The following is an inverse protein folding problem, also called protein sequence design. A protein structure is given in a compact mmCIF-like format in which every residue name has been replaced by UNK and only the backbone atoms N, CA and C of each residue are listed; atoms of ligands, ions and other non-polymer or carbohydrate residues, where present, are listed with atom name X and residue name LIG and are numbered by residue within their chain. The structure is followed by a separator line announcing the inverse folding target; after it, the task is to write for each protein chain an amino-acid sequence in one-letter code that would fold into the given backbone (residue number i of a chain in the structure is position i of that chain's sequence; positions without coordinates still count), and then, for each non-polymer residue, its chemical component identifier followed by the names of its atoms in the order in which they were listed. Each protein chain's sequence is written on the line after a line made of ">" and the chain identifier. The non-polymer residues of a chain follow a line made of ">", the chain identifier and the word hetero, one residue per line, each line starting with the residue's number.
data_IF_430667557827
#
_entry.id   IF_430667557827
#
_cell.length_a   1.000
_cell.length_b   1.000
_cell.length_c   1.000
_cell.angle_alpha   90.00
_cell.angle_beta   90.00
_cell.angle_gamma   90.00
#
_symmetry.space_group_name_H-M   'P 1'
#
loop_
_entity.id
_entity.type
_entity.pdbx_description
1 polymer ?
#
# COMPACT_ATOMS: atom_id res chain seq x y z
N UNK A 1 2.34 14.81 -27.93
CA UNK A 1 1.14 13.85 -27.88
C UNK A 1 0.04 13.97 -29.19
N UNK A 2 -0.08 15.56 -29.65
CA UNK A 2 -1.39 15.05 -30.72
C UNK A 2 -1.12 14.76 -32.26
N UNK A 3 -0.27 14.24 -32.69
CA UNK A 3 -0.26 13.49 -33.85
C UNK A 3 -0.04 11.40 -33.92
N UNK A 4 -0.11 11.56 -32.63
CA UNK A 4 -0.52 9.53 -33.11
C UNK A 4 -1.59 9.15 -32.62
N UNK A 5 -2.31 7.73 -33.25
CA UNK A 5 -3.33 7.44 -33.26
C UNK A 5 -3.66 6.93 -31.90
N UNK A 6 -4.73 7.18 -31.23
CA UNK A 6 -5.48 7.37 -30.09
C UNK A 6 -5.13 5.91 -29.48
N UNK A 7 -5.39 4.87 -30.30
CA UNK A 7 -5.09 3.20 -30.01
C UNK A 7 -3.67 2.96 -29.73
N UNK A 8 -2.79 3.44 -29.90
CA UNK A 8 -1.66 3.28 -30.29
C UNK A 8 -0.69 4.22 -28.54
N UNK A 9 -1.14 5.35 -28.21
CA UNK A 9 -1.46 6.17 -27.20
C UNK A 9 -2.04 5.30 -26.14
N UNK A 10 -2.70 5.17 -26.24
CA UNK A 10 -3.49 4.23 -25.05
C UNK A 10 -2.49 3.15 -24.58
N UNK A 11 -1.98 2.11 -25.80
CA UNK A 11 -1.61 0.89 -25.27
C UNK A 11 -0.22 1.80 -24.41
N UNK A 12 0.46 2.59 -25.27
CA UNK A 12 1.88 2.82 -24.91
C UNK A 12 1.62 3.55 -23.44
N UNK A 13 0.81 4.04 -23.00
CA UNK A 13 0.86 4.50 -21.30
C UNK A 13 -0.34 3.76 -20.75
N UNK A 14 -1.38 3.05 -21.25
CA UNK A 14 -1.89 1.66 -20.31
C UNK A 14 -1.32 0.55 -20.22
N UNK A 15 -0.52 0.00 -20.73
CA UNK A 15 0.36 -1.53 -20.78
C UNK A 15 1.24 -1.44 -19.77
N UNK A 16 2.34 0.14 -19.77
CA UNK A 16 2.96 -0.14 -18.68
C UNK A 16 2.04 0.53 -16.80
N UNK A 17 1.44 0.69 -17.18
CA UNK A 17 0.84 0.90 -16.02
C UNK A 17 -0.01 -0.29 -15.23
N UNK A 18 -0.49 -1.30 -16.27
CA UNK A 18 -0.83 -2.36 -15.50
C UNK A 18 0.48 -3.41 -15.74
N UNK A 19 1.18 -3.58 -16.14
CA UNK A 19 2.30 -3.82 -15.88
C UNK A 19 3.03 -3.61 -14.57
N UNK A 20 3.21 -2.32 -14.15
CA UNK A 20 3.76 -1.84 -12.97
C UNK A 20 2.51 -2.37 -11.50
N UNK A 21 1.51 -2.21 -12.02
CA UNK A 21 0.55 -2.95 -11.03
C UNK A 21 0.27 -4.31 -10.61
N UNK A 22 0.51 -4.85 -11.84
CA UNK A 22 0.87 -6.67 -11.72
C UNK A 22 2.05 -6.79 -10.68
N UNK A 23 3.56 -6.10 -11.03
CA UNK A 23 4.27 -6.31 -10.01
C UNK A 23 4.24 -5.84 -8.60
N UNK A 24 3.33 -4.39 -8.45
CA UNK A 24 3.06 -4.28 -7.05
C UNK A 24 2.88 -5.32 -6.19
N UNK A 25 1.32 -5.99 -7.36
CA UNK A 25 0.92 -7.00 -6.62
C UNK A 25 1.25 -8.57 -6.35
N UNK A 26 2.28 -8.25 -7.20
CA UNK A 26 3.26 -9.94 -6.81
C UNK A 26 4.49 -9.40 -5.75
N UNK A 27 5.00 -8.40 -5.48
CA UNK A 27 5.62 -7.77 -4.82
C UNK A 27 5.14 -7.93 -3.44
N UNK A 28 3.87 -7.18 -3.16
CA UNK A 28 3.01 -6.99 -1.56
C UNK A 28 2.78 -9.08 -1.68
N UNK A 29 2.79 -9.89 -2.20
CA UNK A 29 2.38 -11.26 -2.26
C UNK A 29 3.34 -11.61 -1.81
N UNK A 30 4.40 -11.68 -2.25
CA UNK A 30 5.75 -12.09 -2.13
C UNK A 30 6.86 -11.98 -0.48
N UNK A 31 6.25 -10.15 -0.05
CA UNK A 31 7.08 -9.80 1.06
C UNK A 31 6.31 -10.22 2.29
N UNK A 32 4.44 -10.59 1.74
CA UNK A 32 3.95 -11.37 2.80
C UNK A 32 4.03 -12.72 3.35
N UNK A 33 4.55 -13.49 2.17
CA UNK A 33 4.86 -14.94 1.98
C UNK A 33 5.99 -14.85 3.21
N UNK A 34 7.22 -14.27 2.73
CA UNK A 34 8.34 -14.34 3.56
C UNK A 34 8.47 -13.86 4.94
N UNK A 35 7.57 -12.94 5.28
CA UNK A 35 7.36 -12.31 6.65
C UNK A 35 6.57 -13.10 7.09
N UNK A 36 5.54 -13.78 6.67
CA UNK A 36 4.36 -14.91 7.52
C UNK A 36 5.63 -16.20 7.96
N UNK A 37 6.43 -16.32 6.93
CA UNK A 37 7.45 -17.61 7.53
C UNK A 37 7.84 -17.23 8.67
N UNK A 38 7.74 -16.04 9.15
CA UNK A 38 8.91 -15.49 10.99
C UNK A 38 7.29 -16.07 12.02
N UNK A 39 6.42 -16.31 11.87
CA UNK A 39 5.40 -16.50 12.78
C UNK A 39 4.90 -15.44 12.76
N UNK A 40 3.34 -15.47 13.65
CA UNK A 40 2.03 -14.90 13.34
C UNK A 40 2.31 -13.44 14.33
N UNK A 41 3.58 -13.47 15.17
CA UNK A 41 3.80 -11.87 15.86
C UNK A 41 4.28 -10.91 15.11
N UNK A 42 5.34 -12.06 13.54
CA UNK A 42 5.67 -10.81 12.53
C UNK A 42 4.55 -10.18 11.68
N UNK A 43 3.76 -10.91 11.01
CA UNK A 43 2.69 -10.39 10.48
C UNK A 43 1.98 -8.96 11.23
N UNK A 44 1.81 -9.68 12.63
CA UNK A 44 0.81 -8.71 13.57
C UNK A 44 1.37 -7.39 13.72
N UNK A 45 2.83 -7.32 14.11
CA UNK A 45 3.41 -5.77 14.37
C UNK A 45 3.61 -5.48 12.40
N UNK A 46 3.79 -6.26 11.53
CA UNK A 46 3.80 -5.19 10.32
C UNK A 46 2.00 -4.91 9.87
N UNK A 47 1.32 -5.35 10.32
CA UNK A 47 -0.26 -5.07 10.14
C UNK A 47 -0.14 -3.38 11.20
N UNK A 48 0.18 -3.83 12.23
CA UNK A 48 -0.12 -2.62 13.14
C UNK A 48 0.76 -1.25 12.82
N UNK A 49 1.65 -1.60 12.04
CA UNK A 49 2.89 -0.20 11.30
C UNK A 49 1.84 0.24 10.40
N UNK A 50 1.49 -0.51 9.46
CA UNK A 50 0.78 -0.28 8.50
C UNK A 50 0.06 0.93 8.12
N UNK A 51 -1.07 1.48 9.06
CA UNK A 51 -1.64 2.35 8.78
C UNK A 51 -0.79 3.70 8.45
N UNK A 52 0.70 3.72 9.14
CA UNK A 52 2.00 4.92 9.42
C UNK A 52 2.48 4.78 7.55
N UNK A 53 2.77 3.52 7.07
CA UNK A 53 2.99 3.06 5.59
C UNK A 53 2.04 3.97 4.61
N UNK A 54 0.51 4.34 5.06
CA UNK A 54 -0.38 4.35 4.33
C UNK A 54 -0.66 5.96 3.92
N UNK A 55 -0.49 6.64 5.54
CA UNK A 55 -0.10 8.24 5.75
C UNK A 55 1.10 8.72 4.85
N UNK A 56 2.14 8.54 5.04
CA UNK A 56 3.00 8.37 4.25
C UNK A 56 2.99 8.43 2.62
N UNK A 57 2.30 7.24 2.38
CA UNK A 57 1.55 6.94 0.57
C UNK A 57 0.95 8.03 0.72
N UNK A 58 0.00 8.38 1.27
CA UNK A 58 -1.24 9.36 0.83
C UNK A 58 -0.53 10.42 0.63
N UNK A 59 0.10 10.92 1.38
CA UNK A 59 1.19 12.43 1.16
C UNK A 59 2.25 12.44 -0.23
N UNK A 60 2.66 11.63 -0.14
CA UNK A 60 3.23 11.13 -1.43
C UNK A 60 2.95 10.90 -2.67
N UNK A 61 1.93 10.92 -2.91
CA UNK A 61 0.94 10.40 -3.99
C UNK A 61 0.14 12.02 -4.22
N UNK A 62 -0.07 12.53 -3.17
CA UNK A 62 -1.34 13.55 -3.34
C UNK A 62 0.27 14.58 -4.05
N UNK A 63 1.15 15.03 -3.04
CA UNK A 63 1.92 15.79 -4.18
C UNK A 63 2.50 15.41 -5.47
N UNK A 64 2.65 14.32 -5.76
CA UNK A 64 3.32 13.61 -6.91
C UNK A 64 1.94 13.96 -7.94
N UNK A 65 0.97 13.82 -7.62
CA UNK A 65 -0.69 14.09 -8.43
C UNK A 65 -0.88 15.22 -8.54
N UNK A 66 -0.66 16.36 -7.32
CA UNK A 66 -0.63 17.94 -7.55
C UNK A 66 0.56 18.48 -8.71
N UNK A 67 1.81 17.97 -8.56
CA UNK A 67 3.03 18.02 -9.20
C UNK A 67 2.76 17.82 -10.29
N UNK A 68 2.13 16.36 -10.88
CA UNK A 68 2.54 15.69 -12.00
C UNK A 68 1.16 16.61 -13.24
N UNK A 69 0.16 17.21 -12.34
CA UNK A 69 -0.81 17.95 -13.10
C UNK A 69 -0.46 19.81 -13.16
N UNK A 70 0.16 19.96 -12.31
CA UNK A 70 0.70 21.87 -12.74
C UNK A 70 2.15 21.59 -13.92
N UNK A 71 2.84 20.55 -13.81
CA UNK A 71 3.78 20.24 -14.60
C UNK A 71 3.60 19.74 -15.98
N UNK A 72 2.42 19.13 -16.36
CA UNK A 72 1.48 19.05 -17.45
C UNK A 72 1.49 19.84 -18.28
N UNK A 73 0.80 21.09 -17.56
CA UNK A 73 -0.06 21.85 -17.47
C UNK A 73 1.08 23.36 -18.87
N UNK A 74 2.34 23.21 -17.74
CA UNK A 74 3.16 24.47 -17.63
C UNK A 74 4.24 23.47 -19.22
N UNK A 75 4.41 22.40 -19.05
CA UNK A 75 5.17 21.42 -20.31
C UNK A 75 3.94 21.82 -21.31
N UNK A 76 2.65 21.84 -21.78
CA UNK A 76 1.64 21.59 -22.87
C UNK A 76 1.77 23.25 -23.04
N UNK A 77 2.13 24.46 -22.69
CA UNK A 77 2.24 26.09 -22.83
C UNK A 77 3.65 26.13 -23.16
N UNK A 78 4.56 25.16 -23.04
CA UNK A 78 6.22 25.43 -23.14
C UNK A 78 6.79 25.85 -22.70
N UNK A 79 6.05 26.69 -21.02
CA UNK A 79 6.84 26.85 -19.99
C UNK A 79 7.73 26.28 -19.50
N UNK A 80 8.82 25.66 -19.84
CA UNK A 80 9.83 24.27 -19.71
C UNK A 80 10.32 24.98 -18.24
N UNK A 81 11.08 26.27 -18.43
CA UNK A 81 11.58 26.71 -17.02
C UNK A 81 11.01 27.00 -15.55
N UNK A 82 9.88 26.98 -15.63
CA UNK A 82 8.40 26.76 -14.58
C UNK A 82 8.20 25.45 -14.31
N UNK A 83 8.13 24.70 -15.52
CA UNK A 83 7.74 23.02 -14.97
C UNK A 83 9.10 22.55 -14.44
N UNK A 84 10.43 22.87 -14.36
CA UNK A 84 11.44 22.73 -14.03
C UNK A 84 11.19 23.15 -12.13
N UNK A 85 11.15 24.35 -12.32
CA UNK A 85 10.75 24.83 -11.14
C UNK A 85 9.80 23.87 -10.66
N UNK A 86 8.72 23.98 -10.71
CA UNK A 86 7.81 22.87 -10.15
C UNK A 86 8.75 21.63 -9.85
N UNK A 87 9.05 20.89 -10.67
CA UNK A 87 9.69 19.75 -10.20
C UNK A 87 10.55 19.54 -9.07
N UNK A 88 11.33 20.78 -8.83
CA UNK A 88 12.34 21.23 -7.89
C UNK A 88 11.54 21.40 -6.30
N UNK A 89 10.37 22.24 -5.98
CA UNK A 89 9.48 22.17 -5.33
C UNK A 89 8.39 21.27 -4.97
N UNK A 90 8.74 20.17 -6.49
CA UNK A 90 7.23 18.86 -5.55
C UNK A 90 8.51 18.09 -4.38
N UNK A 91 9.75 18.01 -5.42
CA UNK A 91 10.86 17.38 -4.24
C UNK A 91 11.09 17.79 -2.88
N UNK A 92 11.39 19.16 -2.98
CA UNK A 92 11.60 19.76 -2.01
C UNK A 92 10.26 19.70 -0.53
N UNK A 93 9.09 19.79 -1.69
CA UNK A 93 7.70 19.41 -0.92
C UNK A 93 8.20 18.09 0.12
N UNK A 94 8.54 16.90 -0.66
CA UNK A 94 8.48 15.80 -0.41
C UNK A 94 9.26 15.58 0.45
N UNK A 95 10.88 16.35 0.59
CA UNK A 95 11.66 16.12 1.91
C UNK A 95 11.30 16.96 2.93
N UNK A 96 10.88 17.50 3.27
CA UNK A 96 10.07 18.44 4.01
C UNK A 96 8.92 17.73 4.67
N UNK A 97 8.14 17.24 4.08
CA UNK A 97 6.86 16.49 4.50
C UNK A 97 7.25 15.09 5.20
N UNK A 98 8.26 14.20 4.76
CA UNK A 98 8.94 13.10 5.14
C UNK A 98 9.56 13.48 6.18
N UNK A 99 10.61 14.66 6.19
CA UNK A 99 11.28 15.06 7.52
C UNK A 99 10.42 15.64 8.84
N UNK A 100 9.19 16.44 8.48
CA UNK A 100 8.57 15.83 9.66
C UNK A 100 7.44 14.88 10.06
N UNK A 101 7.17 13.91 9.23
CA UNK A 101 6.59 13.06 9.37
C UNK A 101 7.49 11.93 10.38
N UNK A 102 8.89 11.31 9.58
CA UNK A 102 9.88 10.94 10.03
C UNK A 102 10.14 11.67 11.66
N UNK A 103 9.96 13.33 11.67
CA UNK A 103 10.35 13.50 13.09
C UNK A 103 9.26 13.58 14.53
N UNK A 104 7.95 13.53 13.97
CA UNK A 104 6.90 13.24 14.74
C UNK A 104 6.81 11.52 14.62
N UNK A 105 6.80 10.56 14.17
CA UNK A 105 6.94 9.12 14.70
C UNK A 105 8.38 8.40 15.33
N UNK A 106 9.32 9.77 15.09
CA UNK A 106 10.18 9.21 16.35
C UNK A 106 10.28 9.81 17.55
N UNK A 107 9.90 10.70 17.87
CA UNK A 107 9.40 11.25 19.37
C UNK A 107 8.21 10.67 19.95
N UNK A 108 6.88 10.53 19.30
CA UNK A 108 5.92 9.49 19.73
C UNK A 108 5.75 7.93 19.34
N UNK A 109 7.07 7.21 19.06
CA UNK A 109 6.61 6.19 18.25
C UNK A 109 6.03 5.04 19.16
N UNK A 110 6.43 5.13 20.63
CA UNK A 110 5.42 4.27 21.34
C UNK A 110 4.14 4.40 21.39
N UNK A 111 3.69 5.97 22.48
CA UNK A 111 2.38 6.20 22.02
C UNK A 111 1.46 6.31 20.68
N UNK A 112 2.11 5.96 19.02
CA UNK A 112 1.65 5.92 18.32
C UNK A 112 1.62 4.40 17.99
N UNK A 113 1.94 3.87 18.47
CA UNK A 113 2.19 1.78 17.92
C UNK A 113 1.07 1.63 18.60
N UNK A 114 0.99 1.88 20.32
CA UNK A 114 0.21 1.80 20.64
C UNK A 114 -1.48 2.03 20.47
N UNK A 115 -1.90 3.03 19.96
CA UNK A 115 -2.91 4.14 19.56
C UNK A 115 -3.16 2.92 18.10
N UNK A 116 -2.23 2.53 17.40
CA UNK A 116 -2.61 1.69 16.44
C UNK A 116 -2.87 0.13 16.45
N UNK A 117 -3.03 -0.25 18.07
CA UNK A 117 -3.32 -1.50 18.23
C UNK A 117 -2.19 -2.18 18.89
N UNK A 118 -0.60 -1.63 19.11
CA UNK A 118 0.42 -2.62 19.56
C UNK A 118 -0.04 -2.94 20.85
N UNK A 119 0.12 -4.56 21.00
CA UNK A 119 -0.19 -5.37 22.80
C UNK A 119 1.04 -4.99 23.18
N UNK A 120 1.54 -5.43 24.00
CA UNK A 120 3.19 -5.49 24.51
C UNK A 120 3.62 -6.12 24.20
N UNK A 121 3.24 -7.40 23.70
CA UNK A 121 4.18 -8.68 22.65
C UNK A 121 4.66 -7.97 21.61
N UNK A 122 3.73 -7.27 20.96
CA UNK A 122 4.71 -7.18 19.76
C UNK A 122 4.72 -5.73 19.27
N UNK A 123 4.81 -4.91 20.10
CA UNK A 123 5.21 -3.85 20.15
C UNK A 123 7.15 -3.35 19.87
N UNK A 124 7.84 -4.65 20.98
CA UNK A 124 9.33 -4.41 20.50
C UNK A 124 9.52 -4.66 18.98
N UNK A 125 8.48 -5.18 18.28
CA UNK A 125 8.54 -6.03 16.84
C UNK A 125 8.71 -5.14 15.84
N UNK A 126 6.94 -4.16 16.37
CA UNK A 126 7.01 -3.00 15.46
C UNK A 126 7.50 -2.01 15.53
N UNK A 127 7.98 -1.62 16.23
CA UNK A 127 9.20 -0.77 17.00
C UNK A 127 10.08 -1.04 16.31
N UNK A 128 10.71 -2.22 16.03
CA UNK A 128 11.99 -2.83 15.48
C UNK A 128 11.61 -2.42 14.02
N UNK A 129 10.87 -2.59 13.52
CA UNK A 129 10.31 -2.20 12.10
C UNK A 129 10.38 -0.91 11.56
N UNK A 130 9.55 -0.12 12.20
CA UNK A 130 9.29 1.19 12.25
C UNK A 130 10.22 2.28 11.82
N UNK A 131 10.77 1.89 12.96
CA UNK A 131 12.28 2.70 13.43
C UNK A 131 13.19 2.85 11.78
N UNK A 132 13.10 1.46 11.52
CA UNK A 132 14.78 1.63 10.27
C UNK A 132 13.28 1.88 9.27
N UNK A 133 12.39 2.26 9.09
CA UNK A 133 11.79 2.68 7.86
C UNK A 133 11.82 3.92 7.80
N UNK A 134 11.33 4.61 8.84
CA UNK A 134 11.29 5.94 9.38
C UNK A 134 12.87 6.74 9.00
N UNK A 135 14.21 6.07 9.54
CA UNK A 135 14.97 6.11 8.79
C UNK A 135 15.36 6.05 7.82
N UNK A 136 15.35 5.43 7.07
CA UNK A 136 15.17 5.52 5.66
C UNK A 136 13.83 6.77 5.10
N UNK A 137 13.50 7.35 5.47
CA UNK A 137 12.92 8.66 5.77
C UNK A 137 12.14 9.05 4.62
N UNK A 138 13.03 10.26 3.90
CA UNK A 138 12.61 11.04 2.65
C UNK A 138 12.70 9.93 1.58
N UNK A 139 13.38 8.40 1.76
CA UNK A 139 13.55 7.49 0.84
C UNK A 139 11.99 6.76 1.07
N UNK A 140 10.95 7.19 1.44
CA UNK A 140 9.82 6.32 1.57
C UNK A 140 8.85 7.06 0.92
N UNK A 141 9.49 8.96 0.60
CA UNK A 141 9.12 10.07 0.08
C UNK A 141 8.73 10.06 -1.43
N UNK A 142 10.09 10.23 -1.72
CA UNK A 142 10.70 10.34 -3.09
C UNK A 142 9.77 9.64 -3.93
N UNK A 143 9.74 7.88 -4.09
CA UNK A 143 9.53 7.19 -4.67
C UNK A 143 8.57 7.45 -5.89
N UNK A 144 7.64 8.12 -5.09
CA UNK A 144 5.84 8.74 -5.67
C UNK A 144 6.38 9.71 -6.46
N UNK A 145 6.64 10.46 -5.50
CA UNK A 145 6.99 11.93 -6.37
C UNK A 145 7.46 12.37 -7.51
N UNK A 146 9.05 11.53 -7.59
CA UNK A 146 10.07 11.16 -8.98
C UNK A 146 8.96 10.33 -9.91
N UNK A 147 8.24 9.16 -8.87
CA UNK A 147 7.52 8.54 -9.99
C UNK A 147 6.47 9.55 -10.97
N UNK A 148 5.65 10.04 -10.55
CA UNK A 148 4.61 10.97 -10.98
C UNK A 148 5.18 12.02 -11.80
N UNK A 149 6.69 12.96 -11.30
CA UNK A 149 6.81 13.48 -12.00
C UNK A 149 7.89 13.36 -13.52
N UNK A 150 8.10 12.04 -13.51
CA UNK A 150 8.50 11.53 -15.14
C UNK A 150 7.52 11.27 -15.65
N UNK A 151 6.30 10.48 -15.47
CA UNK A 151 5.21 10.42 -15.81
C UNK A 151 4.43 11.76 -16.29
N UNK A 152 4.61 13.15 -15.86
CA UNK A 152 3.95 14.11 -16.35
C UNK A 152 4.98 15.11 -17.74
N UNK A 153 5.64 13.82 -17.98
CA UNK A 153 6.49 14.06 -19.22
C UNK A 153 6.04 13.76 -20.41
N UNK A 154 4.89 12.47 -20.49
CA UNK A 154 4.67 11.47 -21.37
C UNK A 154 5.66 10.12 -21.51
N UNK A 155 6.09 10.00 -20.67
CA UNK A 155 7.14 8.83 -20.17
C UNK A 155 6.82 8.12 -19.34
N UNK A 156 5.74 6.97 -19.75
CA UNK A 156 5.27 6.27 -19.01
C UNK A 156 6.04 4.87 -18.40
N UNK A 157 6.67 4.23 -19.12
CA UNK A 157 7.29 3.57 -19.43
C UNK A 157 9.07 2.80 -18.74
N UNK A 158 9.81 4.56 -18.41
CA UNK A 158 10.88 4.77 -17.66
C UNK A 158 9.95 4.24 -15.67
N UNK A 159 9.09 4.73 -15.20
CA UNK A 159 8.54 4.78 -13.87
C UNK A 159 7.90 3.48 -13.75
N UNK A 160 7.76 2.74 -14.94
CA UNK A 160 7.23 0.77 -14.55
C UNK A 160 8.62 -0.02 -14.81
N UNK A 161 9.46 0.37 -15.60
CA UNK A 161 10.72 -0.46 -15.47
C UNK A 161 11.54 -0.39 -13.76
N UNK A 162 11.36 0.84 -13.58
CA UNK A 162 12.00 1.63 -12.21
C UNK A 162 11.39 0.53 -11.33
N UNK A 163 10.20 0.73 -11.50
CA UNK A 163 8.91 -0.11 -10.42
C UNK A 163 9.22 -1.60 -10.43
N UNK A 164 9.89 -2.58 -11.59
CA UNK A 164 10.07 -3.79 -11.95
C UNK A 164 11.44 -3.88 -10.54
N UNK A 165 12.24 -2.88 -11.33
CA UNK A 165 13.45 -3.40 -10.44
C UNK A 165 13.52 -2.72 -9.44
N UNK A 166 12.99 -2.34 -9.17
CA UNK A 166 12.86 -2.96 -7.64
C UNK A 166 11.94 -3.16 -6.76
N UNK A 167 11.17 -3.88 -7.82
CA UNK A 167 10.37 -5.05 -6.70
C UNK A 167 11.00 -6.25 -6.75
N UNK A 168 11.66 -6.54 -7.94
CA UNK A 168 12.28 -7.30 -8.23
C UNK A 168 13.62 -7.70 -6.80
N UNK A 169 14.37 -6.42 -6.96
CA UNK A 169 15.86 -5.67 -5.88
C UNK A 169 15.07 -6.08 -4.47
N UNK A 170 13.78 -6.06 -4.08
CA UNK A 170 13.19 -6.33 -2.90
C UNK A 170 12.93 -7.90 -2.90
N UNK A 171 12.12 -8.30 -3.84
CA UNK A 171 12.25 -9.62 -3.54
C UNK A 171 12.86 -10.48 -3.68
N UNK A 172 14.36 -10.42 -4.09
CA UNK A 172 15.77 -10.74 -3.80
C UNK A 172 16.22 -10.61 -2.45
N UNK A 173 16.78 -9.26 -1.56
CA UNK A 173 16.94 -8.73 -0.56
C UNK A 173 15.90 -9.42 0.55
N UNK A 174 14.76 -9.35 0.91
CA UNK A 174 13.77 -10.16 1.75
C UNK A 174 14.51 -11.28 2.01
N UNK A 175 15.00 -12.39 1.33
CA UNK A 175 15.09 -13.60 1.93
C UNK A 175 16.32 -13.51 2.46
N UNK A 176 17.35 -12.74 1.73
CA UNK A 176 18.85 -12.66 2.16
C UNK A 176 18.88 -12.24 3.66
N UNK A 177 17.87 -11.17 3.65
CA UNK A 177 18.43 -10.08 4.71
C UNK A 177 17.26 -10.65 5.97
N UNK A 178 16.03 -11.96 5.92
CA UNK A 178 14.90 -12.10 6.71
C UNK A 178 15.61 -13.11 7.21
N UNK A 179 15.86 -14.15 6.66
CA UNK A 179 16.72 -15.44 7.09
C UNK A 179 18.08 -16.01 6.84
N UNK A 180 18.70 -14.81 6.65
CA UNK A 180 20.11 -14.61 6.88
C UNK A 180 20.97 -16.20 5.83
N UNK A 181 20.22 -15.56 4.50
CA UNK A 181 20.86 -16.40 3.34
C UNK A 181 22.33 -15.80 2.86
N UNK A 182 24.00 -16.85 3.19
CA UNK A 182 24.94 -16.05 2.88
C UNK A 182 25.70 -15.33 3.71
N UNK A 183 26.02 -14.04 3.69
CA UNK A 183 27.05 -13.57 4.41
C UNK A 183 26.40 -12.84 6.03
N UNK A 184 25.28 -12.87 5.33
CA UNK A 184 24.44 -11.60 6.53
C UNK A 184 23.60 -12.34 7.97
N UNK A 185 23.53 -11.92 8.75
CA UNK A 185 22.68 -12.96 9.72
C UNK A 185 21.48 -12.78 9.74
N UNK A 186 20.37 -13.62 10.48
CA UNK A 186 18.74 -13.07 10.13
C UNK A 186 18.52 -12.57 10.83
N UNK A 187 18.08 -11.11 10.26
CA UNK A 187 17.45 -10.21 11.02
C UNK A 187 15.83 -10.20 11.07
N UNK A 188 15.53 -11.61 10.69
CA UNK A 188 13.74 -11.09 11.03
C UNK A 188 12.97 -10.27 10.45
N UNK A 189 12.17 -9.50 11.00
CA UNK A 189 11.26 -8.67 10.81
C UNK A 189 12.11 -7.22 9.92
N UNK A 190 13.63 -7.14 11.35
CA UNK A 190 13.78 -5.45 10.83
C UNK A 190 15.18 -5.77 9.47
N UNK A 191 15.16 -7.30 9.17
CA UNK A 191 15.71 -7.20 7.48
C UNK A 191 14.55 -7.20 6.56
N UNK A 192 13.07 -7.41 6.55
CA UNK A 192 12.23 -7.05 5.79
C UNK A 192 12.21 -5.63 5.55
N UNK A 193 12.48 -4.60 6.81
CA UNK A 193 12.24 -3.08 6.79
C UNK A 193 13.87 -2.42 5.89
N UNK A 194 14.90 -3.25 6.10
CA UNK A 194 16.04 -2.78 5.90
C UNK A 194 16.17 -3.35 4.33
N UNK A 195 15.60 -4.28 3.50
CA UNK A 195 15.37 -4.87 2.09
C UNK A 195 14.43 -3.96 1.73
N UNK A 196 12.81 -2.84 2.23
CA UNK A 196 12.41 -2.42 1.51
C UNK A 196 13.03 -0.79 1.72
N UNK A 197 13.78 -0.20 2.46
CA UNK A 197 14.98 0.21 2.75
C UNK A 197 15.77 0.26 1.49
N UNK A 198 16.31 -0.19 1.23
CA UNK A 198 17.47 -0.46 -0.08
C UNK A 198 16.60 -0.40 -1.49
N UNK A 199 15.79 -1.32 -1.68
CA UNK A 199 14.74 -1.31 -2.88
C UNK A 199 14.06 0.46 -3.04
N UNK A 200 13.90 0.96 -2.18
CA UNK A 200 13.38 2.73 -2.11
C UNK A 200 14.54 3.35 -2.43
N UNK A 201 15.67 3.26 -2.10
CA UNK A 201 17.08 3.35 -1.93
C UNK A 201 16.82 3.43 -3.80
N UNK A 202 17.21 2.27 -4.50
CA UNK A 202 17.66 1.85 -5.42
C UNK A 202 16.79 2.99 -6.56
N UNK A 203 14.99 3.02 -6.34
CA UNK A 203 14.22 3.61 -6.92
C UNK A 203 14.27 5.21 -7.15
N UNK A 204 14.92 5.81 -5.76
CA UNK A 204 15.34 6.97 -6.12
C UNK A 204 16.87 7.50 -6.62
N UNK A 205 17.62 6.69 -6.47
CA UNK A 205 19.04 6.94 -7.47
C UNK A 205 18.99 6.55 -8.83
N UNK A 206 18.36 6.15 -8.89
CA UNK A 206 17.58 5.76 -10.56
C UNK A 206 17.12 6.75 -11.04
N UNK A 207 16.29 7.22 -10.32
CA UNK A 207 15.24 8.66 -11.04
C UNK A 207 16.64 9.02 -10.68
N UNK A 208 17.23 9.57 -9.51
CA UNK A 208 18.47 11.19 -10.03
C UNK A 208 19.36 10.96 -10.47
N UNK A 209 19.57 10.01 -11.24
CA UNK A 209 20.71 9.23 -12.38
C UNK A 209 20.10 9.81 -13.71
N UNK A 210 19.07 9.92 -13.97
CA UNK A 210 18.30 10.09 -15.12
C UNK A 210 17.69 11.15 -14.90
N UNK A 211 17.66 11.83 -13.89
CA UNK A 211 17.80 13.56 -13.61
C UNK A 211 18.71 14.20 -14.06
N UNK A 212 20.12 13.72 -13.73
CA UNK A 212 21.28 14.30 -14.29
C UNK A 212 21.83 14.35 -15.35
N UNK A 213 21.88 13.17 -15.97
CA UNK A 213 21.81 12.71 -17.44
C UNK A 213 21.63 13.45 -18.40
N UNK A 214 20.09 14.24 -17.85
CA UNK A 214 19.17 15.26 -18.72
C UNK A 214 18.55 14.19 -19.85
N UNK A 215 18.29 12.90 -19.66
CA UNK A 215 17.80 12.25 -20.18
C UNK A 215 16.17 12.52 -19.95
N UNK A 216 16.00 12.64 -18.93
CA UNK A 216 14.24 13.22 -18.55
C UNK A 216 13.92 14.83 -18.90
N UNK A 217 14.81 15.46 -20.30
CA UNK A 217 14.59 16.87 -20.23
C UNK A 217 14.44 18.04 -18.87
N UNK A 218 14.51 17.44 -17.91
CA UNK A 218 14.37 18.16 -16.69
C UNK A 218 15.60 19.02 -16.34
N UNK A 219 16.03 20.11 -16.60
CA UNK A 219 17.61 20.82 -15.59
C UNK A 219 17.05 21.77 -14.64
N UNK A 220 17.14 20.58 -13.64
CA UNK A 220 17.24 21.20 -12.23
C UNK A 220 18.26 21.78 -11.97
N UNK A 221 18.10 23.04 -11.42
CA UNK A 221 19.01 24.28 -10.97
C UNK A 221 19.08 24.23 -9.64
N UNK A 222 19.90 24.40 -8.75
CA UNK A 222 19.74 24.77 -7.04
C UNK A 222 18.71 25.63 -6.62
N UNK A 223 18.56 26.75 -7.87
CA UNK A 223 17.72 28.02 -7.50
C UNK A 223 15.84 27.18 -7.96
N UNK A 224 16.14 25.95 -8.15
CA UNK A 224 14.62 25.41 -8.22
C UNK A 224 14.69 25.27 -7.00
N UNK A 225 15.21 24.80 -5.66
CA UNK A 225 14.82 23.94 -4.44
C UNK A 225 15.14 25.35 -3.57
N UNK A 226 14.83 26.69 -4.03
CA UNK A 226 14.24 28.17 -3.23
C UNK A 226 12.91 27.62 -2.86
N UNK A 227 12.28 27.79 -1.56
CA UNK A 227 11.09 27.88 -1.15
C UNK A 227 10.31 28.77 -1.72
N UNK A 228 9.02 27.99 -2.83
CA UNK A 228 8.11 29.43 -3.07
C UNK A 228 6.94 28.99 -3.09
N UNK A 229 6.45 28.81 -1.78
CA UNK A 229 4.88 28.73 -1.10
C UNK A 229 3.89 28.93 -2.09
N UNK A 230 3.85 29.93 -3.15
CA UNK A 230 2.91 30.37 -4.37
C UNK A 230 2.59 28.87 -4.99
N UNK A 231 4.10 27.87 -5.18
CA UNK A 231 3.55 27.00 -6.04
C UNK A 231 3.20 25.41 -5.61
N UNK A 232 3.48 25.80 -4.17
CA UNK A 232 3.06 24.39 -3.08
C UNK A 232 1.54 24.50 -2.66
N UNK A 233 0.67 25.75 -2.66
CA UNK A 233 -0.33 26.06 -2.83
C UNK A 233 -1.12 25.81 -3.93
N UNK A 234 -0.42 25.67 -5.35
CA UNK A 234 -1.07 25.09 -6.77
C UNK A 234 -1.12 23.33 -6.49
N UNK A 235 0.01 22.88 -5.94
CA UNK A 235 0.33 21.58 -5.61
C UNK A 235 -0.56 21.21 -4.76
N UNK A 236 -1.26 21.75 -3.76
CA UNK A 236 -2.09 21.23 -2.96
C UNK A 236 -3.51 21.08 -3.63
N UNK A 237 -3.42 22.53 -3.80
CA UNK A 237 -4.73 22.62 -4.70
C UNK A 237 -5.40 21.47 -5.60
N UNK A 238 -4.63 21.18 -5.83
CA UNK A 238 -4.41 19.28 -6.83
C UNK A 238 -4.51 18.37 -6.03
N UNK A 239 -3.70 18.08 -5.37
CA UNK A 239 -3.01 17.07 -4.41
C UNK A 239 -4.28 16.92 -3.61
N UNK A 240 -4.41 18.06 -2.89
CA UNK A 240 -5.28 17.43 -1.43
C UNK A 240 -7.22 16.40 -1.78
N UNK A 241 -7.32 16.46 -2.49
CA UNK A 241 -8.29 15.68 -2.54
C UNK A 241 -7.99 14.39 -2.43
N UNK A 242 -6.73 14.12 -3.89
CA UNK A 242 -6.28 12.87 -3.75
C UNK A 242 -5.26 12.12 -2.26
N UNK A 243 -5.12 13.19 -1.41
CA UNK A 243 -4.62 12.91 0.17
C UNK A 243 -5.81 12.47 0.62
N UNK A 244 -7.11 12.75 0.68
CA UNK A 244 -8.01 12.92 1.32
C UNK A 244 -8.36 11.18 1.17
N UNK A 245 -8.52 10.88 -0.51
CA UNK A 245 -8.73 9.61 -0.99
C UNK A 245 -7.74 8.91 0.21
N UNK A 246 -6.67 8.90 0.30
CA UNK A 246 -5.65 8.01 0.13
C UNK A 246 -5.88 7.93 1.68
N UNK A 247 -6.26 8.33 2.55
CA UNK A 247 -6.22 8.21 3.70
C UNK A 247 -7.32 7.48 4.46
N UNK A 248 -8.86 7.55 3.73
CA UNK A 248 -9.73 6.78 4.08
C UNK A 248 -9.46 5.06 4.22
N UNK A 249 -8.03 4.79 3.42
CA UNK A 249 -8.28 3.04 3.81
C UNK A 249 -7.82 3.05 5.00
N UNK A 250 -6.51 4.21 5.35
CA UNK A 250 -5.59 4.45 6.96
C UNK A 250 -6.85 4.21 7.94
N UNK A 251 -7.86 4.78 7.73
CA UNK A 251 -8.61 5.18 8.54
C UNK A 251 -9.21 3.68 8.98
N UNK A 252 -9.63 3.14 8.08
CA UNK A 252 -10.62 1.96 8.06
C UNK A 252 -10.07 0.93 8.57
N UNK A 253 -8.65 0.80 8.07
CA UNK A 253 -7.68 0.19 8.74
C UNK A 253 -7.16 -0.25 10.13
N UNK A 254 -6.92 1.01 11.00
CA UNK A 254 -6.67 1.33 12.06
C UNK A 254 -8.04 0.82 12.97
N UNK A 255 -9.13 1.34 12.34
CA UNK A 255 -10.78 1.26 13.08
C UNK A 255 -10.75 -0.51 13.74
N UNK A 256 -10.39 -1.51 12.26
CA UNK A 256 -10.44 -2.71 11.77
C UNK A 256 -9.59 -3.10 13.17
N UNK A 257 -8.14 -3.16 13.06
CA UNK A 257 -7.12 -2.91 13.72
C UNK A 257 -7.34 -2.96 15.43
N UNK A 258 -7.96 -2.00 16.01
CA UNK A 258 -8.04 -1.56 17.26
C UNK A 258 -9.41 -2.34 17.42
N UNK A 259 -10.04 -2.43 16.80
CA UNK A 259 -11.47 -3.70 16.83
C UNK A 259 -10.79 -5.10 17.30
N UNK A 260 -9.77 -5.90 16.69
CA UNK A 260 -9.94 -6.69 16.36
C UNK A 260 -8.76 -6.62 17.75
N UNK A 261 -8.17 -6.02 17.74
CA UNK A 261 -6.86 -6.00 19.44
C UNK A 261 -7.57 -6.33 20.27
N UNK A 262 -9.18 -5.59 20.29
CA UNK A 262 -10.28 -5.72 21.16
C UNK A 262 -10.41 -6.90 22.11
N UNK A 263 -10.21 -7.97 20.85
CA UNK A 263 -10.75 -9.18 20.77
C UNK A 263 -9.20 -9.86 20.68
N UNK A 264 -8.68 -10.24 22.22
CA UNK A 264 -7.51 -11.13 22.36
C UNK A 264 -7.83 -11.67 23.68
N UNK A 265 -6.94 -13.05 23.30
CA UNK A 265 -6.95 -14.38 22.84
C UNK A 265 -8.39 -15.30 22.89
N UNK A 266 -9.49 -15.26 22.99
CA UNK A 266 -10.59 -16.24 23.40
C UNK A 266 -10.63 -17.27 22.31
N UNK A 267 -9.87 -17.31 21.51
CA UNK A 267 -10.34 -18.30 20.06
C UNK A 267 -9.18 -18.77 19.91
N UNK A 268 -7.77 -19.43 20.41
CA UNK A 268 -6.80 -19.55 20.91
C UNK A 268 -6.17 -20.79 21.71
N UNK A 269 -6.78 -21.61 22.49
CA UNK A 269 -6.72 -23.00 22.59
C UNK A 269 -7.46 -24.31 22.11
N UNK A 270 -7.37 -24.22 20.67
CA UNK A 270 -7.94 -25.76 20.03
C UNK A 270 -8.03 -25.78 18.45
N UNK A 271 -6.30 -25.66 18.31
CA UNK A 271 -6.00 -26.18 17.49
C UNK A 271 -4.42 -26.26 17.13
N UNK A 272 -4.10 -26.99 17.99
CA UNK A 272 -2.61 -27.58 17.29
C UNK A 272 -3.06 -29.29 17.23
N UNK A 273 -3.17 -28.86 15.73
CA UNK A 273 -2.97 -30.16 14.73
C UNK A 273 -3.85 -29.53 13.21
N UNK A 274 -3.30 -29.53 12.43
CA UNK A 274 -3.12 -29.45 10.82
C UNK A 274 -2.62 -27.82 10.61
N UNK A 275 -1.40 -27.77 10.74
CA UNK A 275 -0.59 -26.93 9.40
C UNK A 275 -1.48 -27.27 7.88
N UNK A 276 -1.55 -26.09 7.37
CA UNK A 276 -1.42 -25.46 5.89
C UNK A 276 -3.02 -25.20 4.85
N UNK A 277 -3.31 -24.35 5.81
CA UNK A 277 -4.76 -24.26 5.20
C UNK A 277 -5.53 -23.27 5.68
N UNK A 278 -4.55 -21.99 5.97
CA UNK A 278 -4.55 -20.36 6.38
C UNK A 278 -4.18 -19.48 5.41
N UNK A 279 -3.95 -19.74 3.73
CA UNK A 279 -3.87 -19.37 2.65
C UNK A 279 -5.20 -20.02 1.80
N UNK A 280 -6.58 -19.29 2.36
CA UNK A 280 -7.64 -19.44 1.39
C UNK A 280 -8.52 -18.16 1.25
N UNK A 281 -8.05 -17.33 1.46
CA UNK A 281 -9.14 -15.96 1.61
C UNK A 281 -9.99 -16.09 -0.07
N UNK A 282 -8.84 -16.59 -0.97
CA UNK A 282 -9.47 -16.53 -2.08
C UNK A 282 -10.77 -17.62 -2.83
N UNK A 283 -10.26 -18.44 -1.96
CA UNK A 283 -11.24 -19.99 -2.14
C UNK A 283 -12.84 -19.50 -1.61
N UNK A 284 -13.01 -18.59 -0.60
CA UNK A 284 -14.60 -18.54 -0.21
C UNK A 284 -14.94 -17.50 -0.66
N UNK A 285 -14.66 -16.54 -1.92
CA UNK A 285 -15.55 -15.84 -2.92
C UNK A 285 -16.44 -16.48 -4.01
N UNK A 286 -15.82 -17.54 -4.33
CA UNK A 286 -16.20 -18.44 -5.38
C UNK A 286 -17.59 -19.38 -4.21
N UNK A 287 -17.41 -19.42 -3.05
CA UNK A 287 -18.48 -20.20 -2.41
C UNK A 287 -19.49 -19.38 -1.71
N UNK A 288 -19.65 -18.11 -1.34
CA UNK A 288 -20.47 -17.28 -1.20
C UNK A 288 -21.25 -16.67 -2.63
N UNK A 289 -20.91 -16.66 -3.80
CA UNK A 289 -21.96 -17.15 -4.90
C UNK A 289 -22.77 -18.13 -5.14
N UNK A 290 -21.73 -19.32 -4.27
CA UNK A 290 -22.83 -20.44 -4.25
C UNK A 290 -24.19 -20.36 -3.32
N UNK A 291 -24.19 -19.37 -2.32
CA UNK A 291 -25.04 -19.35 -1.18
C UNK A 291 -26.32 -18.71 -1.36
N UNK A 292 -25.61 -17.74 -2.28
CA UNK A 292 -26.60 -16.30 -2.91
C UNK A 292 -27.80 -17.01 -3.42
N UNK A 293 -27.35 -18.17 -4.30
CA UNK A 293 -28.26 -19.06 -5.35
C UNK A 293 -29.24 -20.18 -4.46
N UNK A 294 -28.87 -19.73 -3.27
CA UNK A 294 -30.03 -21.17 -2.07
C UNK A 294 -30.96 -20.68 -1.42
N UNK A 295 -30.52 -19.11 -0.90
CA UNK A 295 -31.85 -18.08 -0.04
C UNK A 295 -33.07 -17.67 -1.05
N UNK A 296 -33.55 -18.16 -2.19
CA UNK A 296 -34.61 -18.32 -3.11
C UNK A 296 -35.64 -18.81 -2.39
N UNK A 297 -36.02 -19.26 -1.31
CA UNK A 297 -36.68 -20.52 -1.25
C UNK A 297 -37.39 -20.39 0.23
N UNK A 298 -37.53 -18.99 0.97
CA UNK A 298 -38.06 -19.10 1.83
C UNK A 298 -39.06 -17.77 2.37
N UNK A 299 -40.66 -17.92 2.88
CA UNK A 299 -41.53 -16.94 2.52
C UNK A 299 -41.92 -15.94 3.66
N UNK A 300 -40.49 -15.41 3.68
CA UNK A 300 -40.50 -14.66 5.39
C UNK A 300 -39.32 -13.41 5.41
N UNK A 301 -38.77 -13.29 4.24
CA UNK A 301 -38.01 -12.30 4.06
C UNK A 301 -38.11 -11.27 3.33
N UNK A 302 -39.52 -10.73 3.49
CA UNK A 302 -40.36 -10.00 2.63
C UNK A 302 -40.38 -8.59 2.47
N UNK A 303 -39.76 -7.87 3.84
CA UNK A 303 -39.23 -6.73 4.01
C UNK A 303 -38.24 -5.74 3.94
N UNK A 304 -37.29 -6.58 3.24
CA UNK A 304 -36.12 -5.29 3.29
C UNK A 304 -35.45 -5.62 2.17
N UNK A 305 -36.05 -5.61 0.84
CA UNK A 305 -35.47 -5.59 -0.47
C UNK A 305 -36.27 -4.28 -1.62
N UNK A 306 -35.80 -3.59 -1.27
CA UNK A 306 -36.34 -2.01 -2.39
C UNK A 306 -35.57 -1.43 -2.51
N UNK A 307 -34.89 -0.83 -3.60
CA UNK A 307 -34.40 0.77 -4.26
C UNK A 307 -32.81 0.40 -4.15
N UNK A 308 -32.27 -0.35 -4.99
CA UNK A 308 -30.77 0.40 -5.27
C UNK A 308 -31.21 0.25 -6.98
N UNK A 309 -31.61 1.42 -7.20
CA UNK A 309 -31.92 1.62 -9.09
C UNK A 309 -30.78 1.61 -10.05
N UNK A 310 -30.45 1.49 -11.27
CA UNK A 310 -29.76 0.98 -11.58
C UNK A 310 -29.03 2.56 -12.55
N UNK A 311 -28.57 2.85 -11.70
CA UNK A 311 -27.31 4.06 -12.49
C UNK A 311 -26.60 4.55 -11.70
N UNK A 312 -25.19 3.51 -11.53
CA UNK A 312 -24.06 4.03 -11.75
C UNK A 312 -23.09 2.82 -11.63
N UNK A 313 -22.38 2.91 -12.71
CA UNK A 313 -21.01 1.98 -12.68
C UNK A 313 -20.13 2.77 -12.17
N UNK A 314 -19.46 2.20 -11.05
CA UNK A 314 -18.19 1.93 -10.72
C UNK A 314 -17.76 1.54 -9.04
N UNK A 315 -17.11 0.89 -9.09
CA UNK A 315 -16.30 0.49 -7.80
C UNK A 315 -16.94 0.54 -6.11
N UNK A 316 -17.45 -0.99 -6.24
CA UNK A 316 -17.50 -1.24 -4.44
C UNK A 316 -16.67 -2.88 -4.35
N UNK A 317 -15.66 -2.68 -4.15
CA UNK A 317 -14.93 -4.05 -3.20
C UNK A 317 -15.92 -3.97 -2.09
N UNK A 318 -16.90 -5.05 -1.84
CA UNK A 318 -17.44 -5.26 -0.79
C UNK A 318 -16.92 -6.40 0.10
N UNK A 319 -16.17 -6.04 1.45
CA UNK A 319 -15.21 -6.89 1.96
C UNK A 319 -16.77 -7.36 3.20
N UNK A 320 -16.74 -8.51 2.82
CA UNK A 320 -17.55 -9.09 3.68
C UNK A 320 -17.14 -9.45 4.66
N UNK A 321 -16.70 -9.27 5.86
CA UNK A 321 -16.26 -9.58 7.22
C UNK A 321 -17.40 -10.16 8.54
N UNK A 322 -17.79 -11.38 7.72
CA UNK A 322 -18.07 -12.04 9.50
C UNK A 322 -17.85 -13.38 9.01
N UNK A 323 -17.38 -14.02 10.30
CA UNK A 323 -17.88 -15.55 10.53
C UNK A 323 -19.26 -16.09 10.80
N UNK A 324 -19.69 -16.70 10.00
CA UNK A 324 -21.24 -17.05 10.17
C UNK A 324 -21.48 -17.41 11.83
N UNK A 325 -21.83 -17.15 12.68
CA UNK A 325 -22.04 -17.56 13.93
C UNK A 325 -23.00 -19.15 14.15
N UNK A 326 -21.68 -19.66 14.80
CA UNK A 326 -21.76 -21.04 15.78
C UNK A 326 -23.21 -20.72 16.40
N UNK A 327 -24.85 -21.03 16.18
CA UNK A 327 -25.86 -20.70 16.71
C UNK A 327 -25.68 -22.13 17.68
N UNK A 328 -25.62 -21.83 18.75
CA UNK A 328 -26.14 -22.66 20.31
C UNK A 328 -27.16 -23.34 19.97
N UNK A 329 -27.18 -24.75 20.22
CA UNK A 329 -28.35 -25.69 19.91
C UNK A 329 -29.03 -25.35 21.34
N UNK A 330 -30.42 -24.68 21.15
CA UNK A 330 -31.42 -24.90 22.62
C UNK A 330 -31.27 -25.77 23.18
N UNK A 331 -31.30 -26.11 24.76
CA UNK A 331 -31.05 -27.31 25.50
C UNK A 331 -33.00 -27.89 25.00
N UNK A 332 -32.68 -28.96 24.24
CA UNK A 332 -33.65 -30.29 24.17
C UNK A 332 -33.34 -31.23 22.97
N UNK A 333 -32.88 -31.19 22.20
CA UNK A 333 -32.69 -31.96 21.22
C UNK A 333 -31.28 -32.65 20.52
N UNK A 334 -31.19 -34.22 21.62
CA UNK A 334 -30.30 -35.20 20.81
C UNK A 334 -30.83 -35.36 19.30
N UNK A 335 -29.95 -35.11 18.79
CA UNK A 335 -29.22 -36.12 17.35
C UNK A 335 -27.84 -36.21 17.47
N UNK A 336 -27.36 -37.54 17.09
CA UNK A 336 -26.09 -38.40 17.10
C UNK A 336 -25.35 -37.61 16.07
N UNK A 337 -24.31 -37.19 16.44
CA UNK A 337 -23.35 -37.82 15.24
C UNK A 337 -22.44 -38.72 14.84
N UNK A 338 -22.75 -39.45 14.21
CA UNK A 338 -22.25 -41.01 13.68
C UNK A 338 -23.02 -40.99 11.92
N UNK A 339 -22.01 -41.26 11.27
CA UNK A 339 -22.28 -41.91 10.02
C UNK A 339 -22.37 -40.82 8.51
N UNK A 340 -20.60 -40.91 7.97
CA UNK A 340 -20.78 -40.37 6.64
C UNK A 340 -19.72 -39.99 5.92
N UNK A 341 -18.64 -40.76 5.32
CA UNK A 341 -18.37 -40.61 4.23
C UNK A 341 -16.63 -41.76 4.46
N UNK A 342 -17.09 -42.92 3.95
CA UNK A 342 -15.93 -43.66 3.11
C UNK A 342 -15.88 -43.25 1.72
N UNK A 343 -14.22 -43.49 1.36
CA UNK A 343 -13.97 -43.57 0.15
C UNK A 343 -13.64 -41.75 -0.84
#
# INVERSE_FOLDING_TARGET
>A
MGEQPIGKLLMKFSLPAVIAMIVNATYNIVDTVFVGRLGYEAIAALTVVWPIQLLSMALSVGIGVGANSLISRLLGAGARREANRAAGQAILLGISSGAVLMLVILIWTDPILRLLGASTEILPLSRAYIRIIIWGGVLVFLPMILNNLVRAQGNPTLPMAIMVISAFSNIALDPILIFGLGPFPAMGVRGAAIATVIARGIVVVTYFIYFIGARLGYRLTFSDFIPAPRIWTRIYAVGAPTVAIQIAPSITFSVANNIAAGFSPVCLPARHRHHSRYFAVDRLQLRCRKIEACQGNHPQSRNYCYLIDNRFHSTISVICTYPCCCVQPRPGIRRDCSQGITH
#
